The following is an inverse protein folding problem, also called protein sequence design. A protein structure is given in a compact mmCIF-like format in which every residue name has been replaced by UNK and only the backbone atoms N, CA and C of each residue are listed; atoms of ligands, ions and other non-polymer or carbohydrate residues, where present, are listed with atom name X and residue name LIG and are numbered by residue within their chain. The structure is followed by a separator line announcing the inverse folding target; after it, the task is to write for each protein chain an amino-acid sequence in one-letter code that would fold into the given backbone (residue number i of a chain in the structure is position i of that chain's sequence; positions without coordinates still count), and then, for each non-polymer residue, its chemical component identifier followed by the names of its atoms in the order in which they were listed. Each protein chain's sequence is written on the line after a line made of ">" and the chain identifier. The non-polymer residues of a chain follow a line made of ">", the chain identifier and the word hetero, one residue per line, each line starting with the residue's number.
data_IF_974644601187
#
_entry.id   IF_974644601187
#
_cell.length_a   1.000
_cell.length_b   1.000
_cell.length_c   1.000
_cell.angle_alpha   90.00
_cell.angle_beta   90.00
_cell.angle_gamma   90.00
#
_symmetry.space_group_name_H-M   'P 1'
#
loop_
_entity.id
_entity.type
_entity.pdbx_description
1 polymer ?
#
# COMPACT_ATOMS: atom_id res chain seq x y z
N UNK A 1 5.55 -7.86 4.16
CA UNK A 1 4.60 -7.31 3.17
C UNK A 1 4.61 -7.97 1.61
N UNK A 2 4.46 -8.86 1.31
CA UNK A 2 5.06 -8.93 -0.38
C UNK A 2 4.07 -8.63 -1.20
N UNK A 3 5.02 -8.43 -2.51
CA UNK A 3 3.94 -7.63 -3.65
C UNK A 3 3.74 -8.70 -4.86
N UNK A 4 2.77 -8.98 -5.05
CA UNK A 4 2.43 -9.82 -6.31
C UNK A 4 2.33 -9.40 -7.29
N UNK A 5 3.05 -9.79 -8.23
CA UNK A 5 2.80 -8.59 -9.67
C UNK A 5 3.08 -10.26 -10.88
N UNK A 6 1.68 -10.25 -11.75
CA UNK A 6 1.67 -11.11 -12.51
C UNK A 6 2.54 -11.00 -13.73
N UNK A 7 3.91 -11.30 -14.03
CA UNK A 7 4.02 -11.06 -15.50
C UNK A 7 3.41 -12.73 -16.13
N UNK A 8 3.73 -12.50 -17.92
CA UNK A 8 3.76 -13.95 -18.36
C UNK A 8 4.20 -15.18 -18.26
N UNK A 9 4.78 -15.16 -17.19
CA UNK A 9 6.02 -16.49 -16.87
C UNK A 9 5.58 -16.76 -15.44
N UNK A 10 4.52 -16.30 -14.52
CA UNK A 10 4.10 -16.78 -13.11
C UNK A 10 5.23 -16.23 -12.34
N UNK A 11 6.15 -15.59 -12.15
CA UNK A 11 6.95 -15.27 -11.32
C UNK A 11 6.46 -14.39 -10.04
N UNK A 12 6.92 -14.30 -8.94
CA UNK A 12 6.39 -13.83 -7.66
C UNK A 12 7.83 -13.14 -6.97
N UNK A 13 7.63 -11.55 -7.10
CA UNK A 13 8.85 -11.10 -6.73
C UNK A 13 8.71 -10.99 -5.35
N UNK A 14 9.21 -11.04 -4.40
CA UNK A 14 9.26 -10.55 -2.65
C UNK A 14 10.18 -9.64 -2.91
N UNK A 15 9.62 -8.28 -1.87
CA UNK A 15 9.91 -6.99 -1.89
C UNK A 15 9.79 -6.10 -1.18
N UNK A 16 10.16 -5.06 -0.68
CA UNK A 16 9.83 -4.12 0.64
C UNK A 16 8.48 -3.12 0.20
N UNK A 17 7.85 -3.12 0.47
CA UNK A 17 6.77 -1.84 0.22
C UNK A 17 7.16 -0.82 0.68
N UNK A 18 7.58 -0.79 1.70
CA UNK A 18 8.54 0.50 2.13
C UNK A 18 9.50 1.05 1.93
N UNK A 19 10.19 0.65 0.46
CA UNK A 19 11.20 1.05 0.14
C UNK A 19 10.97 1.24 -1.45
N UNK A 20 10.49 2.70 -2.11
CA UNK A 20 9.90 2.84 -3.17
C UNK A 20 10.39 2.63 -4.60
N UNK A 21 11.86 2.19 -4.40
CA UNK A 21 13.10 1.70 -5.50
C UNK A 21 12.56 -0.10 -5.78
N UNK A 22 12.06 -0.39 -4.92
CA UNK A 22 11.90 -1.88 -4.50
C UNK A 22 9.85 -2.10 -5.14
N UNK A 23 9.35 -0.96 -4.69
CA UNK A 23 8.11 -0.96 -5.51
C UNK A 23 7.80 -0.79 -7.42
N UNK A 24 9.10 0.29 -7.33
CA UNK A 24 8.77 0.91 -8.92
C UNK A 24 9.15 -0.40 -9.70
N UNK A 25 10.34 -1.01 -8.59
CA UNK A 25 11.08 -2.42 -9.63
C UNK A 25 10.36 -3.91 -9.60
N UNK A 26 9.50 -3.78 -9.44
CA UNK A 26 8.42 -4.76 -9.07
C UNK A 26 6.84 -4.77 -10.45
N UNK A 27 6.68 -3.38 -10.05
CA UNK A 27 5.68 -2.91 -11.13
C UNK A 27 6.01 -2.49 -12.63
N UNK A 28 7.59 -2.90 -12.46
CA UNK A 28 8.02 -2.62 -14.09
C UNK A 28 7.46 -3.83 -15.07
N UNK A 29 6.63 -3.25 -16.50
CA UNK A 29 6.29 -4.01 -17.14
C UNK A 29 4.63 -4.54 -16.35
N UNK A 30 4.01 -4.14 -15.55
CA UNK A 30 2.71 -4.92 -14.98
C UNK A 30 2.11 -3.81 -16.28
N UNK A 31 0.92 -4.56 -16.37
CA UNK A 31 -0.63 -4.29 -16.85
C UNK A 31 -1.36 -3.68 -16.06
N UNK A 32 -1.71 -4.20 -15.00
CA UNK A 32 -2.90 -4.28 -13.74
C UNK A 32 -2.12 -4.40 -12.42
N UNK A 33 -2.29 -3.37 -11.23
CA UNK A 33 -1.96 -4.01 -10.22
C UNK A 33 -2.80 -3.77 -8.81
N UNK A 34 -3.14 -4.36 -8.09
CA UNK A 34 -3.89 -4.57 -6.83
C UNK A 34 -2.99 -4.38 -6.08
N UNK A 35 -3.12 -3.19 -5.08
CA UNK A 35 -1.97 -2.91 -3.61
C UNK A 35 -2.93 -3.01 -2.34
N UNK A 36 -2.45 -3.37 -1.57
CA UNK A 36 -2.87 -3.73 -0.37
C UNK A 36 -1.31 -3.45 1.14
N UNK A 37 -1.74 -2.67 1.93
CA UNK A 37 -0.89 -1.99 2.94
C UNK A 37 -1.33 -2.90 4.33
N UNK A 38 -0.19 -2.76 5.18
CA UNK A 38 -0.45 -3.19 6.78
C UNK A 38 0.12 -2.67 7.50
N UNK A 39 -1.11 -2.17 8.87
CA UNK A 39 -0.97 -1.95 9.82
C UNK A 39 -0.40 -3.05 11.07
N UNK A 40 -1.29 -4.00 11.03
CA UNK A 40 -1.30 -4.56 11.80
C UNK A 40 0.51 -5.61 11.84
N UNK A 41 1.20 -5.57 10.42
CA UNK A 41 2.47 -6.26 10.37
C UNK A 41 3.44 -5.27 11.55
N UNK A 42 3.49 -3.96 11.80
CA UNK A 42 4.47 -2.80 11.92
C UNK A 42 3.74 -2.07 13.64
N UNK A 43 2.30 -2.68 13.56
CA UNK A 43 2.16 -1.90 14.78
C UNK A 43 2.61 -2.56 16.20
N UNK A 44 2.82 -4.05 16.08
CA UNK A 44 3.45 -4.48 17.67
C UNK A 44 4.90 -4.10 17.81
N UNK A 45 5.58 -3.61 16.80
CA UNK A 45 7.09 -3.27 16.77
C UNK A 45 7.09 -1.63 17.07
N UNK A 46 6.62 -0.82 16.69
CA UNK A 46 6.77 0.09 16.35
C UNK A 46 5.57 1.13 16.91
N UNK A 47 4.25 0.85 17.69
CA UNK A 47 3.34 1.30 18.36
C UNK A 47 2.38 2.37 17.28
N UNK A 48 1.19 2.48 17.65
CA UNK A 48 -0.23 2.51 17.08
C UNK A 48 0.13 3.81 16.08
N UNK A 49 0.81 5.39 16.76
CA UNK A 49 1.12 6.65 15.39
C UNK A 49 2.16 6.07 14.47
N UNK A 50 3.12 5.41 15.17
CA UNK A 50 4.40 4.77 13.80
C UNK A 50 3.66 4.25 12.88
N UNK A 51 2.96 3.28 13.02
CA UNK A 51 2.35 2.47 12.19
C UNK A 51 1.48 2.59 11.40
N UNK A 52 0.98 3.88 11.61
CA UNK A 52 0.22 4.53 10.50
C UNK A 52 0.57 5.60 9.76
N UNK A 53 2.03 6.08 10.53
CA UNK A 53 2.98 6.75 9.12
C UNK A 53 3.49 6.24 7.74
N UNK A 54 4.05 4.32 8.64
CA UNK A 54 5.02 3.34 8.05
C UNK A 54 3.84 3.10 7.01
N UNK A 55 2.41 2.79 7.35
CA UNK A 55 1.05 2.22 6.38
C UNK A 55 1.04 3.47 5.05
N UNK A 56 0.94 4.50 5.89
CA UNK A 56 0.76 5.69 4.54
C UNK A 56 1.54 5.94 3.92
N UNK A 57 3.25 5.42 4.49
CA UNK A 57 3.80 5.42 3.27
C UNK A 57 4.35 4.80 2.66
N UNK A 58 3.59 3.19 2.88
CA UNK A 58 3.59 1.90 1.66
C UNK A 58 2.69 2.44 0.54
N UNK A 59 1.07 3.45 1.23
CA UNK A 59 0.09 3.70 0.21
C UNK A 59 0.82 4.84 -1.05
N UNK A 60 1.47 5.69 -0.27
CA UNK A 60 1.69 6.42 -1.65
C UNK A 60 3.15 5.85 -1.97
N UNK A 61 3.85 5.15 -1.74
CA UNK A 61 5.07 4.33 -2.80
C UNK A 61 4.10 3.61 -3.32
N UNK A 62 3.18 3.07 -3.51
CA UNK A 62 2.49 2.19 -4.31
C UNK A 62 1.57 3.32 -5.30
N UNK A 63 0.86 3.92 -4.84
CA UNK A 63 0.67 5.42 -5.91
C UNK A 63 1.53 5.68 -6.63
N UNK A 64 2.82 6.43 -6.31
CA UNK A 64 4.16 6.84 -6.91
C UNK A 64 4.42 6.05 -8.14
N UNK A 65 4.89 4.13 -7.68
CA UNK A 65 5.33 3.46 -8.26
C UNK A 65 4.58 3.67 -9.76
N UNK A 66 2.66 3.36 -9.58
CA UNK A 66 1.88 3.20 -10.11
C UNK A 66 2.01 3.94 -11.23
N UNK A 67 1.64 5.56 -10.85
CA UNK A 67 2.03 6.23 -11.86
C UNK A 67 3.12 6.64 -12.70
N UNK A 68 4.55 6.13 -11.71
CA UNK A 68 5.36 6.11 -12.72
C UNK A 68 5.86 5.06 -13.90
N UNK A 69 4.72 3.86 -14.07
CA UNK A 69 4.80 2.82 -14.88
C UNK A 69 4.27 2.87 -16.24
N UNK A 70 4.80 3.17 -17.27
CA UNK A 70 3.93 4.03 -18.74
C UNK A 70 2.82 2.95 -19.27
N UNK A 71 2.90 1.67 -19.00
CA UNK A 71 1.93 1.13 -19.52
C UNK A 71 0.72 0.20 -18.52
N UNK A 72 0.69 0.16 -17.24
CA UNK A 72 -0.49 0.30 -16.26
C UNK A 72 -1.47 1.22 -16.85
N UNK A 73 -3.02 0.00 -16.86
CA UNK A 73 -3.99 0.83 -17.31
C UNK A 73 -4.77 1.07 -15.70
N UNK A 74 -4.81 -0.33 -14.95
CA UNK A 74 -5.33 0.14 -13.63
C UNK A 74 -4.82 0.05 -12.63
N UNK A 75 -4.71 0.39 -11.74
CA UNK A 75 -4.57 0.50 -10.21
C UNK A 75 -5.88 -0.02 -9.29
N UNK A 76 -5.66 -0.60 -8.64
CA UNK A 76 -6.59 -0.87 -7.48
C UNK A 76 -6.12 -1.12 -6.17
N UNK A 77 -6.08 -0.19 -5.24
CA UNK A 77 -6.53 0.15 -4.03
C UNK A 77 -7.26 -0.20 -2.85
N UNK A 78 -6.83 -1.00 -2.19
CA UNK A 78 -7.48 -1.68 -1.20
C UNK A 78 -7.28 -0.87 0.13
N UNK A 79 -8.33 -0.14 0.23
CA UNK A 79 -8.72 1.19 1.28
C UNK A 79 -9.90 1.07 2.19
N UNK A 80 -9.75 1.60 3.60
CA UNK A 80 -10.87 1.84 4.58
C UNK A 80 -11.75 3.57 4.65
N UNK A 81 -12.79 3.20 5.12
CA UNK A 81 -13.15 4.99 5.12
C UNK A 81 -12.60 5.48 5.92
N UNK A 82 -12.74 6.82 5.93
CA UNK A 82 -12.32 7.85 6.77
C UNK A 82 -13.47 7.60 8.13
N UNK A 83 -13.09 6.69 9.29
CA UNK A 83 -14.16 6.53 10.72
C UNK A 83 -13.77 8.02 11.57
N UNK A 84 -12.83 8.99 11.46
CA UNK A 84 -13.25 10.36 12.30
C UNK A 84 -14.35 10.92 11.33
N UNK A 85 -13.84 10.98 9.82
CA UNK A 85 -14.83 11.81 9.11
C UNK A 85 -16.49 11.23 9.06
N UNK A 86 -16.66 10.45 8.82
CA UNK A 86 -17.84 9.52 9.12
C UNK A 86 -18.77 9.96 10.06
N UNK A 87 -17.89 10.13 11.60
CA UNK A 87 -18.50 9.72 12.58
C UNK A 87 -18.14 10.97 13.54
N UNK A 88 -17.99 12.62 13.39
CA UNK A 88 -17.55 13.22 12.94
C UNK A 88 -16.67 13.51 14.37
N UNK A 89 -15.89 12.71 14.58
CA UNK A 89 -14.93 12.78 15.37
C UNK A 89 -14.91 11.54 16.54
N UNK A 90 -16.43 11.01 16.69
CA UNK A 90 -17.10 9.72 17.67
C UNK A 90 -16.17 8.73 17.89
N UNK A 91 -15.51 8.26 16.38
CA UNK A 91 -14.92 6.65 16.12
C UNK A 91 -13.53 7.00 15.49
N UNK A 92 -12.10 6.77 16.45
CA UNK A 92 -11.63 6.44 15.77
C UNK A 92 -10.97 5.26 15.44
N UNK A 93 -10.73 4.50 14.58
CA UNK A 93 -10.06 3.29 13.63
C UNK A 93 -9.04 3.45 13.40
N UNK A 94 -7.77 3.29 14.07
CA UNK A 94 -6.53 3.42 14.00
C UNK A 94 -6.04 2.85 12.49
N UNK A 95 -6.16 1.76 12.51
CA UNK A 95 -6.16 0.67 11.02
C UNK A 95 -6.47 1.16 10.21
N UNK A 96 -7.20 2.15 10.48
CA UNK A 96 -8.02 2.89 8.84
C UNK A 96 -7.60 4.19 8.67
N UNK A 97 -6.77 4.59 9.48
CA UNK A 97 -6.39 6.14 9.36
C UNK A 97 -4.91 6.28 8.39
N UNK A 98 -4.24 5.29 8.15
CA UNK A 98 -3.20 5.01 7.33
C UNK A 98 -3.81 4.67 5.95
N UNK A 99 -5.02 4.54 5.79
CA UNK A 99 -5.75 4.35 4.12
C UNK A 99 -5.91 5.35 3.81
N UNK A 100 -6.30 6.89 4.11
CA UNK A 100 -7.08 7.70 4.31
C UNK A 100 -6.03 9.06 3.47
#
# INVERSE_FOLDING_TARGET
>A
MELFTTSNNGYSVSRSIQELLSVKAAFAGSYAIFGVTTFFAVFPKVGKDKAIDIETKMGVNLAIAAAATPKLQDEISSTLPNSCRISDGEIIVSHYDGKN
#
